data_IF_135625965708
#
_entry.id   IF_135625965708
#
_cell.length_a   1.000
_cell.length_b   1.000
_cell.length_c   1.000
_cell.angle_alpha   90.00
_cell.angle_beta   90.00
_cell.angle_gamma   90.00
#
_symmetry.space_group_name_H-M   'P 1'
#
loop_
_entity.id
_entity.type
_entity.pdbx_description
1 polymer ?
#
# COMPACT_ATOMS: atom_id res chain seq x y z
N UNK A 1 3.93 5.19 -13.08
CA UNK A 1 4.51 3.84 -12.85
C UNK A 1 4.15 3.30 -12.19
N UNK A 2 3.85 2.21 -12.56
CA UNK A 2 2.87 0.69 -12.01
C UNK A 2 3.98 -0.54 -10.89
N UNK A 3 3.16 -0.97 -10.27
CA UNK A 3 3.36 -1.54 -9.30
C UNK A 3 3.13 -2.80 -8.91
N UNK A 4 3.47 -4.15 -9.62
CA UNK A 4 2.51 -5.31 -9.04
C UNK A 4 2.36 -5.38 -7.25
N UNK A 5 0.37 -5.07 -7.08
CA UNK A 5 0.46 -4.81 -5.65
C UNK A 5 -0.34 -6.27 -5.84
N UNK A 6 -0.71 -6.99 -6.11
CA UNK A 6 -0.80 -8.61 -6.02
C UNK A 6 -1.19 -9.36 -7.64
N UNK A 7 -1.24 -10.78 -7.70
CA UNK A 7 -1.25 -11.60 -9.06
C UNK A 7 -2.09 -10.49 -9.97
N UNK A 8 -3.40 -10.01 -9.90
CA UNK A 8 -4.17 -8.95 -10.44
C UNK A 8 -4.47 -8.24 -10.78
N UNK A 9 -3.87 -7.48 -10.29
CA UNK A 9 -3.73 -5.74 -9.78
C UNK A 9 -1.71 -5.12 -9.84
N UNK A 10 -1.90 -4.00 -10.56
CA UNK A 10 -1.05 -2.91 -10.73
C UNK A 10 -1.16 -1.71 -10.50
N UNK A 11 -0.76 -0.90 -9.34
CA UNK A 11 -0.82 0.24 -8.67
C UNK A 11 -0.02 1.34 -9.36
N UNK A 12 -0.59 2.53 -9.68
CA UNK A 12 -0.15 3.09 -10.10
C UNK A 12 0.46 4.16 -9.57
N UNK A 13 1.62 4.22 -8.93
CA UNK A 13 2.06 5.24 -7.76
C UNK A 13 2.50 6.49 -7.66
N UNK A 14 2.52 6.71 -9.08
CA UNK A 14 2.14 8.35 -9.86
C UNK A 14 1.36 8.80 -9.42
N UNK A 15 0.05 8.58 -9.49
CA UNK A 15 -1.37 8.81 -9.26
C UNK A 15 -1.78 8.92 -7.71
N UNK A 16 -0.90 7.65 -6.72
CA UNK A 16 -1.47 7.33 -5.00
C UNK A 16 -1.10 8.78 -4.45
N UNK A 17 -2.22 9.42 -3.95
CA UNK A 17 -1.82 10.43 -3.27
C UNK A 17 -1.38 10.58 -1.86
N UNK A 18 -2.07 9.16 -1.42
CA UNK A 18 -2.22 8.61 0.05
C UNK A 18 -2.10 7.00 0.16
N UNK A 19 -1.16 6.89 1.04
CA UNK A 19 -1.39 5.34 1.38
C UNK A 19 -1.50 5.49 3.20
N UNK A 20 -2.56 4.55 3.72
CA UNK A 20 -3.06 4.59 5.34
C UNK A 20 -2.97 3.23 5.45
N UNK A 21 -2.51 2.71 6.71
CA UNK A 21 -2.47 1.65 7.37
C UNK A 21 -3.83 1.73 8.37
N UNK A 22 -4.55 0.97 8.26
CA UNK A 22 -5.81 0.60 9.18
C UNK A 22 -6.44 -0.11 9.39
N UNK A 23 -7.07 -0.32 10.62
CA UNK A 23 -7.58 -1.68 11.35
C UNK A 23 -9.08 -2.00 10.69
N UNK A 24 -9.32 -2.82 10.20
CA UNK A 24 -11.07 -3.03 10.17
C UNK A 24 -10.98 -4.59 11.00
N UNK A 25 -12.24 -5.23 10.85
CA UNK A 25 -12.52 -6.07 12.12
C UNK A 25 -11.90 -7.20 11.86
N UNK A 26 -11.86 -7.53 10.05
CA UNK A 26 -10.94 -8.86 10.09
C UNK A 26 -9.21 -8.06 9.61
N UNK A 27 -8.66 -7.68 10.72
CA UNK A 27 -7.74 -7.66 10.52
C UNK A 27 -6.49 -6.21 10.22
N UNK A 28 -5.69 -6.03 9.54
CA UNK A 28 -4.92 -5.04 9.36
C UNK A 28 -4.66 -4.97 7.55
N UNK A 29 -5.03 -3.49 6.96
CA UNK A 29 -4.57 -3.37 5.82
C UNK A 29 -4.12 -2.31 5.72
N UNK A 30 -3.25 -1.86 4.05
CA UNK A 30 -2.75 -0.85 4.00
C UNK A 30 -3.75 -0.16 2.64
N UNK A 31 -4.48 0.57 3.10
CA UNK A 31 -5.32 1.53 1.28
C UNK A 31 -4.48 2.52 0.71
N UNK A 32 -4.78 2.38 -0.56
CA UNK A 32 -3.99 3.23 -1.04
C UNK A 32 -4.97 4.14 -1.94
N UNK A 33 -5.20 5.53 -1.65
CA UNK A 33 -6.05 6.64 -2.22
C UNK A 33 -5.27 7.27 -3.68
N UNK A 34 -6.57 7.54 -4.58
CA UNK A 34 -5.81 8.98 -5.19
C UNK A 34 -7.03 9.75 -5.16
N UNK A 35 -6.70 10.95 -4.93
CA UNK A 35 -7.61 12.22 -4.24
C UNK A 35 -7.91 11.38 -2.41
N UNK A 36 -9.44 11.73 -2.66
CA UNK A 36 -10.56 11.05 -1.87
C UNK A 36 -11.00 9.40 -2.29
N UNK A 37 -10.48 8.97 -3.22
CA UNK A 37 -11.05 7.60 -3.87
C UNK A 37 -9.87 6.33 -3.38
N UNK A 38 -10.38 5.15 -2.30
CA UNK A 38 -9.86 4.08 -2.30
C UNK A 38 -9.43 3.54 -3.86
N UNK A 39 -8.69 3.45 -4.59
CA UNK A 39 -8.36 2.71 -5.45
C UNK A 39 -7.93 1.33 -5.50
N UNK A 40 -7.07 1.02 -4.39
CA UNK A 40 -6.63 -0.51 -3.97
C UNK A 40 -6.46 -0.59 -2.17
N UNK A 41 -6.38 -2.09 -2.00
CA UNK A 41 -5.63 -2.50 -0.89
C UNK A 41 -4.94 -3.51 -0.71
N UNK A 42 -3.87 -3.68 0.07
CA UNK A 42 -2.96 -4.72 0.32
C UNK A 42 -4.05 -5.96 0.38
N UNK A 43 -3.15 -7.35 1.07
CA UNK A 43 -2.99 -7.99 1.81
C UNK A 43 -3.45 -7.54 3.29
N UNK A 44 -4.40 -8.69 3.79
CA UNK A 44 -4.78 -8.67 5.24
C UNK A 44 -3.08 -8.90 6.15
N UNK A 45 -3.20 -8.21 7.01
CA UNK A 45 -1.82 -8.42 8.09
C UNK A 45 -2.35 -8.54 9.55
N UNK A 46 -1.73 -9.02 10.38
CA UNK A 46 -2.02 -9.06 11.97
C UNK A 46 -1.54 -8.73 12.53
N UNK A 47 -0.39 -7.68 12.39
CA UNK A 47 0.20 -6.66 13.50
C UNK A 47 0.56 -5.28 12.11
N UNK A 48 0.38 -4.26 12.98
CA UNK A 48 0.60 -2.81 12.07
C UNK A 48 2.11 -3.05 11.85
N UNK A 49 3.23 -3.40 12.28
CA UNK A 49 4.50 -4.17 12.45
C UNK A 49 5.06 -4.64 10.75
N UNK A 50 3.95 -5.90 10.60
CA UNK A 50 3.72 -6.67 9.54
C UNK A 50 3.30 -5.27 8.47
N UNK A 51 2.19 -5.08 8.48
CA UNK A 51 2.26 -3.91 7.29
C UNK A 51 2.61 -2.53 6.78
N UNK A 52 3.73 -2.37 7.84
CA UNK A 52 4.46 -1.20 8.05
C UNK A 52 5.78 -1.73 7.07
N UNK A 53 5.71 -2.77 7.80
CA UNK A 53 7.50 -3.85 6.87
C UNK A 53 7.20 -3.67 5.42
N UNK A 54 5.99 -4.47 4.94
CA UNK A 54 5.52 -4.76 3.91
C UNK A 54 5.24 -3.18 2.81
N UNK A 55 5.02 -2.69 3.33
CA UNK A 55 4.63 -1.09 2.86
C UNK A 55 6.28 -0.90 2.35
N UNK A 56 6.88 -0.21 3.50
CA UNK A 56 8.67 -0.23 3.63
C UNK A 56 9.52 -0.81 2.13
N UNK A 57 9.31 -2.00 2.92
CA UNK A 57 9.78 -3.16 0.98
C UNK A 57 9.18 -2.70 -0.20
N UNK A 58 7.97 -2.37 -0.20
CA UNK A 58 7.32 -2.04 -1.76
C UNK A 58 7.71 -0.75 -2.09
N UNK A 59 7.63 0.45 -1.01
CA UNK A 59 7.84 1.69 -1.40
C UNK A 59 9.77 1.56 -1.57
N UNK A 60 10.61 1.21 -0.74
CA UNK A 60 12.27 1.14 -0.92
C UNK A 60 12.76 1.18 -2.52
N UNK A 61 12.16 0.70 -3.50
CA UNK A 61 12.49 0.76 -5.16
C UNK A 61 12.66 2.28 -5.10
N UNK A 62 11.63 2.67 -4.82
CA UNK A 62 11.64 4.34 -4.87
C UNK A 62 12.70 5.66 -3.94
N UNK A 63 12.82 5.17 -2.73
CA UNK A 63 13.45 5.52 -1.40
C UNK A 63 15.22 5.67 -1.89
N UNK A 64 15.27 5.40 -3.22
CA UNK A 64 16.86 5.47 -3.57
C UNK A 64 17.18 6.84 -4.17
N UNK A 65 16.53 8.00 -3.52
CA UNK A 65 17.54 9.24 -3.97
C UNK A 65 17.47 10.23 -2.54
N UNK A 66 18.38 9.73 -2.16
CA UNK A 66 19.56 10.72 -0.77
C UNK A 66 20.92 9.88 -1.37
#
# INVERSE_FOLDING_TARGET
MFIKLNERVYLNFSKITRAKIDHVEDGIRVRFYEGQDQVAKSKRFDSIEDATKWFEELVKPFNKQA
#
